data_IF_551655714304
#
_entry.id   IF_551655714304
#
_cell.length_a   1.000
_cell.length_b   1.000
_cell.length_c   1.000
_cell.angle_alpha   90.00
_cell.angle_beta   90.00
_cell.angle_gamma   90.00
#
_symmetry.space_group_name_H-M   'P 1'
#
loop_
_entity.id
_entity.type
_entity.pdbx_description
1 polymer ?
#
# COMPACT_ATOMS: atom_id res chain seq x y z
N UNK A 1 0.69 -1.30 -25.75
CA UNK A 1 0.15 -1.55 -24.22
C UNK A 1 0.97 -1.64 -23.06
N UNK A 2 0.64 -1.37 -21.87
CA UNK A 2 1.58 -1.36 -20.71
C UNK A 2 1.45 -3.03 -20.15
N UNK A 3 2.83 -3.14 -20.01
CA UNK A 3 2.92 -4.67 -19.46
C UNK A 3 3.12 -4.72 -17.76
N UNK A 4 2.05 -5.35 -17.72
CA UNK A 4 1.84 -6.07 -15.81
C UNK A 4 3.40 -6.44 -15.81
N UNK A 5 4.09 -6.59 -14.50
CA UNK A 5 5.24 -7.01 -13.53
C UNK A 5 4.49 -7.92 -12.33
N UNK A 6 3.42 -6.87 -11.97
CA UNK A 6 3.42 -7.18 -10.24
C UNK A 6 1.69 -8.08 -10.26
N UNK A 7 1.27 -8.66 -9.53
CA UNK A 7 0.13 -8.94 -8.98
C UNK A 7 -0.21 -8.91 -7.82
N UNK A 8 -0.71 -8.10 -7.24
CA UNK A 8 -1.23 -7.77 -6.13
C UNK A 8 -2.46 -8.09 -5.78
N UNK A 9 -2.56 -9.67 -4.62
CA UNK A 9 -4.02 -9.74 -4.24
C UNK A 9 -3.83 -10.14 -2.54
N UNK A 10 -4.50 -10.55 -2.00
CA UNK A 10 -4.89 -10.90 -0.18
C UNK A 10 -4.55 -12.41 -0.29
N UNK A 11 -4.29 -13.21 0.65
CA UNK A 11 -3.95 -14.25 1.01
C UNK A 11 -4.75 -15.16 1.03
N UNK A 12 -6.15 -14.74 1.25
CA UNK A 12 -7.44 -15.67 0.60
C UNK A 12 -7.60 -15.83 -0.39
N UNK A 13 -7.54 -14.96 -1.28
CA UNK A 13 -7.73 -14.83 -2.83
C UNK A 13 -6.43 -15.41 -3.59
N UNK A 14 -5.51 -15.89 -3.44
CA UNK A 14 -4.40 -16.72 -3.43
C UNK A 14 -4.62 -18.08 -2.90
N UNK A 15 -5.26 -18.48 -1.72
CA UNK A 15 -5.62 -19.56 -1.34
C UNK A 15 -6.54 -19.88 -2.08
N UNK A 16 -7.46 -19.69 -2.47
CA UNK A 16 -8.50 -20.06 -3.72
C UNK A 16 -7.32 -19.91 -4.76
N UNK A 17 -6.64 -19.65 -5.25
CA UNK A 17 -6.14 -19.63 -6.79
C UNK A 17 -5.13 -20.88 -6.81
N UNK A 18 -4.41 -21.05 -5.72
CA UNK A 18 -3.83 -22.44 -5.63
C UNK A 18 -4.59 -23.88 -5.18
N UNK A 19 -5.60 -23.39 -4.95
CA UNK A 19 -6.30 -24.63 -4.48
C UNK A 19 -7.61 -25.41 -6.20
N UNK A 20 -7.49 -24.60 -7.07
CA UNK A 20 -7.89 -24.84 -7.93
C UNK A 20 -7.24 -25.75 -9.01
N UNK A 21 -8.26 -26.81 -9.42
CA UNK A 21 -7.41 -28.11 -10.08
C UNK A 21 -6.51 -27.59 -11.25
N UNK A 22 -6.88 -26.51 -12.00
CA UNK A 22 -6.13 -26.02 -13.02
C UNK A 22 -4.16 -25.85 -12.76
N UNK A 23 -4.40 -25.25 -11.75
CA UNK A 23 -3.10 -24.92 -10.96
C UNK A 23 -2.39 -26.03 -10.86
N UNK A 24 -3.39 -27.28 -9.77
CA UNK A 24 -2.93 -28.62 -9.82
C UNK A 24 -2.12 -29.21 -10.72
N UNK A 25 -2.88 -29.34 -11.71
CA UNK A 25 -2.70 -30.19 -12.91
C UNK A 25 -1.21 -29.54 -13.83
N UNK A 26 -1.00 -28.06 -13.97
CA UNK A 26 -0.15 -27.49 -14.40
C UNK A 26 1.34 -27.94 -13.27
N UNK A 27 1.17 -27.78 -12.13
CA UNK A 27 1.95 -28.28 -11.37
C UNK A 27 2.47 -29.61 -11.31
N UNK A 28 1.86 -30.45 -11.40
CA UNK A 28 1.81 -32.22 -11.38
C UNK A 28 0.62 -32.62 -12.35
N UNK A 29 1.09 -33.02 -13.39
CA UNK A 29 -0.01 -33.71 -15.03
C UNK A 29 -0.51 -35.12 -14.75
N UNK A 30 0.54 -35.77 -14.00
CA UNK A 30 0.42 -37.06 -13.64
C UNK A 30 0.10 -37.42 -12.36
N UNK A 31 -0.37 -36.64 -11.59
CA UNK A 31 -0.58 -36.82 -10.10
C UNK A 31 -1.20 -35.84 -9.47
N UNK A 32 -2.53 -34.75 -10.12
CA UNK A 32 -2.89 -33.51 -9.74
C UNK A 32 -3.31 -34.00 -8.27
N UNK A 33 -4.48 -34.88 -8.11
CA UNK A 33 -5.05 -35.49 -6.88
C UNK A 33 -4.23 -35.63 -5.72
N UNK A 34 -3.07 -36.11 -5.94
CA UNK A 34 -1.74 -36.60 -5.01
C UNK A 34 -0.76 -35.17 -4.62
N UNK A 35 -1.11 -34.07 -4.80
CA UNK A 35 0.25 -33.28 -4.94
C UNK A 35 -0.52 -32.39 -3.57
N UNK A 36 0.49 -32.45 -2.50
CA UNK A 36 0.64 -31.12 -1.72
C UNK A 36 0.99 -30.18 -2.39
N UNK A 37 0.14 -28.82 -2.72
CA UNK A 37 0.73 -27.45 -3.27
C UNK A 37 0.91 -26.58 -1.92
N UNK A 38 2.51 -26.43 -1.70
CA UNK A 38 2.54 -25.08 -0.56
C UNK A 38 2.78 -24.20 -1.36
N UNK A 39 2.18 -22.97 -0.36
CA UNK A 39 1.73 -21.54 -0.83
C UNK A 39 3.49 -21.38 -1.43
N UNK A 40 4.89 -21.70 -1.02
CA UNK A 40 5.88 -21.02 -1.34
C UNK A 40 6.47 -21.69 -2.94
N UNK A 41 5.70 -23.17 -3.24
CA UNK A 41 5.81 -23.73 -4.37
C UNK A 41 5.21 -23.41 -5.29
N UNK A 42 4.02 -23.03 -5.16
CA UNK A 42 2.65 -22.59 -5.84
C UNK A 42 3.12 -20.89 -6.39
N UNK A 43 3.70 -20.14 -5.72
CA UNK A 43 4.33 -19.06 -5.71
C UNK A 43 5.13 -19.06 -6.69
N UNK A 44 6.12 -19.68 -6.75
CA UNK A 44 7.03 -19.63 -7.19
C UNK A 44 6.83 -20.48 -8.71
N UNK A 45 6.24 -21.50 -8.49
CA UNK A 45 5.46 -22.20 -9.69
C UNK A 45 5.21 -20.68 -10.98
N UNK A 46 4.06 -20.05 -10.24
CA UNK A 46 3.27 -19.09 -10.83
C UNK A 46 4.27 -17.96 -11.41
N UNK A 47 5.47 -17.32 -10.63
CA UNK A 47 6.18 -16.34 -10.61
C UNK A 47 6.21 -16.89 -11.88
N UNK A 48 6.92 -18.00 -12.31
CA UNK A 48 8.31 -18.59 -13.30
C UNK A 48 7.60 -18.66 -14.72
N UNK A 49 6.02 -19.19 -14.59
CA UNK A 49 5.51 -19.28 -15.94
C UNK A 49 4.87 -18.08 -16.14
N UNK A 50 4.45 -17.11 -15.60
CA UNK A 50 3.86 -16.00 -15.84
C UNK A 50 5.01 -14.48 -15.60
N UNK A 51 6.28 -15.17 -15.60
CA UNK A 51 6.97 -13.51 -15.33
C UNK A 51 6.55 -12.67 -14.72
N UNK A 52 5.65 -12.81 -13.56
CA UNK A 52 4.99 -11.71 -12.74
C UNK A 52 5.11 -11.78 -11.29
N UNK A 53 5.75 -10.86 -10.40
CA UNK A 53 5.87 -11.01 -9.36
C UNK A 53 4.23 -11.04 -8.08
N UNK A 54 4.33 -11.98 -7.83
CA UNK A 54 2.79 -12.33 -6.37
C UNK A 54 3.27 -11.32 -4.78
N UNK A 55 2.74 -10.08 -4.67
CA UNK A 55 2.53 -9.57 -3.82
C UNK A 55 1.21 -9.72 -2.98
N UNK A 56 1.40 -10.23 -1.52
CA UNK A 56 0.32 -10.72 -0.72
C UNK A 56 0.42 -9.50 0.06
N UNK A 57 -0.79 -8.83 0.44
CA UNK A 57 -1.33 -7.80 1.21
C UNK A 57 -2.56 -8.10 1.80
N UNK A 58 -2.19 -8.22 3.11
CA UNK A 58 -3.33 -9.01 4.18
C UNK A 58 -3.14 -7.42 5.47
N UNK A 59 -2.60 -6.52 4.99
CA UNK A 59 -3.15 -5.21 5.60
C UNK A 59 -4.74 -5.28 6.21
N UNK A 60 -4.60 -4.18 7.14
CA UNK A 60 -6.38 -4.23 7.70
C UNK A 60 -6.07 -2.83 8.68
N UNK A 61 -7.39 -2.00 8.34
CA UNK A 61 -8.19 -0.84 9.52
C UNK A 61 -8.99 -1.21 9.99
N UNK A 62 -9.18 -0.03 10.75
CA UNK A 62 -10.56 -0.45 12.03
C UNK A 62 -11.10 1.01 11.37
N UNK A 63 -12.69 0.53 10.99
CA UNK A 63 -13.33 1.58 10.42
C UNK A 63 -13.90 2.15 11.90
N UNK A 64 -14.62 3.23 11.43
CA UNK A 64 -15.81 4.52 12.49
C UNK A 64 -16.11 3.37 13.51
N UNK A 65 -16.56 2.36 13.31
CA UNK A 65 -17.49 1.65 14.54
C UNK A 65 -16.62 0.53 15.37
N UNK A 66 -15.32 0.50 14.66
CA UNK A 66 -14.14 0.02 15.40
C UNK A 66 -13.79 -1.59 14.79
N UNK A 67 -14.53 -1.88 13.45
CA UNK A 67 -14.56 -2.97 13.13
C UNK A 67 -13.14 -3.15 12.17
N UNK A 68 -12.80 -4.59 12.47
CA UNK A 68 -11.38 -4.25 11.24
C UNK A 68 -12.42 -4.90 10.14
N UNK A 69 -11.12 -3.93 8.64
CA UNK A 69 -11.84 -3.93 7.64
C UNK A 69 -10.59 -4.16 7.08
N UNK A 70 -10.37 -5.42 6.01
CA UNK A 70 -9.52 -5.22 4.92
C UNK A 70 -9.34 -4.12 4.14
N UNK A 71 -7.76 -3.40 3.99
CA UNK A 71 -7.46 -2.56 2.86
C UNK A 71 -7.91 -3.22 0.97
N UNK A 72 -7.43 -4.74 0.89
CA UNK A 72 -7.65 -5.42 -0.43
C UNK A 72 -8.81 -6.17 0.13
N UNK A 73 -10.24 -6.33 -0.70
CA UNK A 73 -11.10 -7.28 -0.62
C UNK A 73 -10.87 -8.52 -0.92
N UNK A 74 -11.25 -9.47 -0.60
CA UNK A 74 -11.38 -11.21 -1.06
C UNK A 74 -11.65 -11.23 -2.27
N UNK A 75 -11.42 -11.82 -3.42
CA UNK A 75 -11.59 -12.86 -4.29
C UNK A 75 -11.53 -11.23 -4.94
N UNK A 76 -10.40 -10.67 -5.44
CA UNK A 76 -10.13 -9.39 -5.74
C UNK A 76 -8.23 -9.75 -6.52
N UNK A 77 -7.99 -9.64 -7.65
CA UNK A 77 -6.34 -9.40 -7.45
C UNK A 77 -5.98 -8.05 -8.49
N UNK A 78 -5.05 -7.21 -8.52
CA UNK A 78 -4.91 -6.21 -9.32
C UNK A 78 -3.25 -6.17 -10.08
N UNK A 79 -3.35 -6.13 -11.60
CA UNK A 79 -2.27 -6.74 -12.12
C UNK A 79 -1.00 -4.97 -12.17
N UNK A 80 -0.46 -4.44 -11.97
CA UNK A 80 0.41 -3.15 -11.99
C UNK A 80 1.63 -3.36 -12.52
N UNK A 81 1.81 -2.54 -12.98
CA UNK A 81 3.12 -2.01 -14.05
C UNK A 81 4.52 -1.74 -12.89
N UNK A 82 5.28 -1.74 -13.99
CA UNK A 82 6.80 -1.00 -12.63
C UNK A 82 6.71 0.18 -12.28
N UNK A 83 6.13 0.90 -12.54
CA UNK A 83 6.28 2.21 -12.66
C UNK A 83 5.06 2.54 -11.58
N UNK A 84 5.70 4.29 -11.02
CA UNK A 84 5.05 4.92 -9.84
C UNK A 84 3.23 5.12 -10.98
N UNK A 85 1.90 4.67 -10.13
CA UNK A 85 1.02 5.00 -10.52
C UNK A 85 0.81 6.93 -10.45
N UNK A 86 1.54 7.21 -9.47
CA UNK A 86 0.78 9.10 -9.32
C UNK A 86 2.09 9.22 -8.33
N UNK A 87 1.99 10.36 -7.80
CA UNK A 87 2.84 11.64 -7.00
C UNK A 87 2.28 11.60 -5.68
N UNK A 88 2.82 12.43 -4.71
CA UNK A 88 1.87 12.30 -3.65
C UNK A 88 3.37 14.10 -3.56
N UNK A 89 2.15 15.20 -3.53
CA UNK A 89 1.93 16.73 -3.60
C UNK A 89 2.06 16.80 -2.08
N UNK A 90 2.94 18.09 -1.93
CA UNK A 90 3.32 18.56 -0.68
C UNK A 90 2.81 19.72 -0.82
N UNK A 91 2.28 20.82 0.59
CA UNK A 91 2.03 21.89 0.16
C UNK A 91 2.28 22.63 1.46
N UNK A 92 2.28 23.66 1.68
CA UNK A 92 2.99 24.73 2.52
C UNK A 92 2.37 24.55 3.76
N UNK A 93 2.84 24.26 4.59
CA UNK A 93 1.75 24.24 5.99
C UNK A 93 1.25 25.68 6.66
N UNK A 94 0.95 26.10 7.42
CA UNK A 94 0.60 27.36 7.93
C UNK A 94 1.43 27.54 8.69
N UNK A 95 2.46 27.02 9.76
CA UNK A 95 3.35 27.07 10.28
C UNK A 95 4.49 27.22 9.54
N UNK A 96 4.51 26.91 8.42
CA UNK A 96 5.88 27.03 7.49
C UNK A 96 5.70 28.64 7.01
N UNK A 97 4.62 28.45 6.27
CA UNK A 97 4.30 30.02 6.13
C UNK A 97 4.04 31.06 7.20
N UNK A 98 3.96 30.76 8.52
CA UNK A 98 4.14 31.83 9.88
C UNK A 98 5.43 32.17 9.66
N UNK A 99 6.22 31.32 9.82
CA UNK A 99 8.39 30.54 9.67
C UNK A 99 8.47 32.27 8.38
N UNK A 100 7.77 31.67 7.12
CA UNK A 100 8.05 32.60 6.18
C UNK A 100 8.55 33.98 5.87
N UNK A 101 6.79 34.29 7.07
CA UNK A 101 6.59 35.96 7.00
C UNK A 101 7.17 36.58 8.37
N UNK A 102 7.71 35.83 9.51
CA UNK A 102 8.66 36.40 10.13
C UNK A 102 7.63 36.49 11.74
N UNK A 103 6.56 36.24 11.60
CA UNK A 103 5.62 36.29 12.35
C UNK A 103 5.10 35.17 13.88
N UNK A 104 6.01 34.20 13.41
CA UNK A 104 6.54 32.68 14.10
C UNK A 104 6.53 33.10 15.69
N UNK A 105 5.56 33.18 16.65
CA UNK A 105 5.65 33.43 18.31
C UNK A 105 6.05 32.05 18.89
N UNK A 106 6.47 31.04 17.84
CA UNK A 106 7.18 29.79 18.42
C UNK A 106 8.22 29.51 17.73
N UNK A 107 9.52 28.30 18.45
CA UNK A 107 10.13 27.71 17.28
C UNK A 107 9.82 26.95 16.59
N UNK A 108 9.83 26.98 15.14
CA UNK A 108 9.19 26.35 14.22
C UNK A 108 10.94 25.96 13.11
N UNK A 109 11.03 24.58 13.02
CA UNK A 109 11.93 24.28 11.92
C UNK A 109 10.91 23.25 10.93
N UNK A 110 11.58 23.34 9.44
CA UNK A 110 11.16 22.76 8.81
C UNK A 110 11.89 21.73 8.80
N UNK A 111 11.66 20.02 8.30
CA UNK A 111 12.48 19.23 8.37
C UNK A 111 12.20 18.62 6.89
N UNK A 112 10.98 18.82 6.06
CA UNK A 112 10.81 18.79 4.47
C UNK A 112 9.84 19.40 4.09
N UNK A 113 9.94 20.00 2.35
CA UNK A 113 9.04 20.56 1.87
C UNK A 113 7.60 19.67 2.61
N UNK A 114 6.47 20.89 3.11
CA UNK A 114 5.33 20.56 3.77
C UNK A 114 5.20 19.65 4.79
N UNK A 115 6.05 19.61 5.40
CA UNK A 115 6.37 19.13 7.19
C UNK A 115 6.98 19.89 7.82
N UNK A 116 5.89 20.65 8.83
CA UNK A 116 6.34 21.67 9.79
C UNK A 116 6.92 20.95 11.46
N UNK A 117 7.74 21.56 12.26
CA UNK A 117 7.24 20.95 13.34
C UNK A 117 7.47 22.06 14.37
N UNK A 118 6.74 22.34 15.33
CA UNK A 118 6.40 23.09 16.02
C UNK A 118 6.63 23.13 17.30
N UNK A 119 7.61 23.81 18.14
CA UNK A 119 7.79 23.63 19.74
C UNK A 119 7.59 24.37 20.68
N UNK A 120 6.29 24.13 21.72
CA UNK A 120 5.73 25.35 22.50
C UNK A 120 6.52 24.82 23.90
N UNK A 121 6.87 26.00 23.99
CA UNK A 121 7.64 25.76 25.65
C UNK A 121 6.32 26.45 26.69
N UNK A 122 6.22 25.88 27.92
CA UNK A 122 5.69 26.45 28.96
C UNK A 122 6.44 26.70 29.74
N UNK A 123 6.55 27.92 30.29
CA UNK A 123 7.72 28.03 31.38
C UNK A 123 6.80 27.59 33.00
N UNK A 124 5.78 27.81 32.63
CA UNK A 124 5.00 27.24 33.98
C UNK A 124 3.57 27.00 34.74
N UNK A 125 3.22 25.15 34.85
CA UNK A 125 4.40 24.33 34.90
C UNK A 125 5.19 24.08 33.53
N UNK A 126 6.77 23.86 34.03
CA UNK A 126 7.54 23.31 32.55
C UNK A 126 6.93 22.27 32.00
N UNK A 127 6.34 22.27 30.61
CA UNK A 127 5.69 21.56 29.88
C UNK A 127 6.58 21.95 28.23
N UNK A 128 6.96 20.96 27.59
CA UNK A 128 7.04 21.22 25.99
C UNK A 128 6.08 20.78 25.29
N UNK A 129 5.28 21.08 24.08
CA UNK A 129 4.54 20.29 23.43
C UNK A 129 5.20 20.55 22.06
N UNK A 130 4.95 19.22 21.18
CA UNK A 130 5.71 18.92 20.05
C UNK A 130 4.26 18.61 19.07
N UNK A 131 4.60 19.84 18.23
CA UNK A 131 3.15 20.04 17.14
C UNK A 131 3.97 19.38 15.84
N UNK A 132 3.52 18.66 14.83
CA UNK A 132 3.67 18.28 13.90
C UNK A 132 3.04 18.44 12.65
N UNK A 133 2.97 19.04 12.08
CA UNK A 133 2.14 19.76 10.95
C UNK A 133 2.30 18.72 9.23
N UNK A 134 1.58 18.29 9.08
CA UNK A 134 1.79 18.26 6.92
C UNK A 134 0.59 18.12 6.22
N UNK A 135 0.66 18.73 5.17
CA UNK A 135 -0.27 18.94 4.04
C UNK A 135 0.55 18.17 2.99
N UNK A 136 -0.45 16.74 2.59
CA UNK A 136 -0.40 16.00 1.54
C UNK A 136 -1.50 15.79 0.81
N UNK A 137 -0.96 15.58 -0.28
CA UNK A 137 -2.15 15.20 -1.42
C UNK A 137 -1.57 13.76 -2.33
N UNK A 138 -1.86 12.88 -1.91
CA UNK A 138 -1.13 11.16 -2.83
C UNK A 138 -2.56 11.78 -4.08
N UNK A 139 -1.68 12.17 -5.29
CA UNK A 139 -2.52 11.86 -6.38
C UNK A 139 -2.24 10.24 -7.46
N UNK A 140 -3.38 9.73 -7.35
CA UNK A 140 -3.58 8.85 -8.50
C UNK A 140 -3.96 8.81 -10.04
N UNK A 141 -2.88 8.47 -10.90
CA UNK A 141 -3.10 9.47 -11.99
C UNK A 141 -2.76 8.55 -13.52
N UNK A 142 -2.73 7.33 -12.82
CA UNK A 142 -2.53 6.35 -14.15
C UNK A 142 -3.38 5.44 -14.11
N UNK A 143 -4.93 5.29 -14.34
CA UNK A 143 -5.84 4.40 -13.54
C UNK A 143 -5.98 3.32 -14.66
N UNK A 144 -5.89 4.09 -15.94
CA UNK A 144 -6.10 3.35 -17.03
C UNK A 144 -4.65 1.82 -17.24
N UNK A 145 -3.60 2.19 -16.22
CA UNK A 145 -2.72 1.00 -16.64
C UNK A 145 -2.76 0.14 -15.59
N UNK A 146 -3.93 -0.12 -14.90
CA UNK A 146 -4.12 -1.06 -13.59
C UNK A 146 -5.22 -2.04 -14.44
N UNK A 147 -5.03 -2.94 -14.22
CA UNK A 147 -6.18 -4.14 -14.39
C UNK A 147 -6.49 -5.04 -12.95
N UNK A 148 -8.02 -5.02 -12.67
CA UNK A 148 -8.16 -5.92 -11.73
C UNK A 148 -9.31 -6.83 -11.79
N UNK A 149 -8.76 -7.68 -11.62
CA UNK A 149 -9.44 -9.24 -11.66
C UNK A 149 -10.28 -9.55 -10.92
N UNK A 150 -11.51 -9.92 -10.89
CA UNK A 150 -12.37 -10.50 -9.67
C UNK A 150 -12.68 -11.82 -10.03
N UNK A 151 -12.07 -12.78 -9.04
CA UNK A 151 -11.69 -13.89 -9.04
C UNK A 151 -12.98 -15.10 -8.60
N UNK A 152 -13.63 -14.66 -7.68
CA UNK A 152 -14.65 -15.12 -7.69
C UNK A 152 -15.97 -14.31 -6.46
#
# INVERSE_FOLDING_TARGET
>A
GVKAVEVLMNTTTFKGMIASESIKKAMNPLGASSIIVTRNTAKQFIENETGLVITLYDKMFKDEQGVDQKYFPDGYATLLPSYALGNTWYGTTPEEFDLMSGTAGASVSIVNTGVAITTIKEPHPVNVQTIVSEIVLPSFERMDDIFVIKAF
#
